data_IF_035403837219
#
_entry.id   IF_035403837219
#
_cell.length_a   1.000
_cell.length_b   1.000
_cell.length_c   1.000
_cell.angle_alpha   90.00
_cell.angle_beta   90.00
_cell.angle_gamma   90.00
#
_symmetry.space_group_name_H-M   'P 1'
#
loop_
_entity.id
_entity.type
_entity.pdbx_description
1 polymer ?
#
# COMPACT_ATOMS: atom_id res chain seq x y z
N UNK A 1 6.96 -30.77 -32.17
CA UNK A 1 6.74 -28.92 -32.97
C UNK A 1 7.10 -27.58 -31.18
N UNK A 2 7.51 -26.72 -31.75
CA UNK A 2 7.75 -25.98 -31.00
C UNK A 2 6.34 -25.28 -30.13
N UNK A 3 6.02 -24.81 -28.87
CA UNK A 3 4.76 -24.57 -28.67
C UNK A 3 4.17 -23.06 -29.32
N UNK A 4 3.06 -22.87 -29.52
CA UNK A 4 3.17 -21.52 -29.85
C UNK A 4 3.66 -20.42 -28.57
N UNK A 5 2.96 -19.06 -29.18
CA UNK A 5 2.96 -18.04 -28.17
C UNK A 5 2.07 -18.39 -26.89
N UNK A 6 0.77 -18.54 -27.89
CA UNK A 6 -0.77 -18.62 -26.60
C UNK A 6 -0.54 -20.12 -25.50
N UNK A 7 0.40 -20.76 -26.56
CA UNK A 7 0.61 -22.46 -26.04
C UNK A 7 1.53 -22.06 -24.49
N UNK A 8 2.47 -20.80 -24.77
CA UNK A 8 3.27 -20.37 -23.44
C UNK A 8 2.57 -19.93 -22.72
N UNK A 9 1.83 -18.85 -23.36
CA UNK A 9 0.99 -18.34 -22.30
C UNK A 9 -0.12 -19.01 -20.92
N UNK A 10 -0.54 -19.75 -21.88
CA UNK A 10 -1.26 -20.68 -21.13
C UNK A 10 -0.45 -21.62 -20.34
N UNK A 11 0.67 -22.14 -20.93
CA UNK A 11 1.41 -22.89 -19.19
C UNK A 11 1.72 -21.94 -18.26
N UNK A 12 2.14 -21.00 -18.64
CA UNK A 12 2.65 -19.70 -17.90
C UNK A 12 1.32 -19.19 -16.66
N UNK A 13 0.11 -19.23 -17.26
CA UNK A 13 -0.80 -19.08 -16.39
C UNK A 13 -1.43 -19.91 -15.31
N UNK A 14 -1.32 -21.19 -16.00
CA UNK A 14 -1.68 -22.69 -15.61
C UNK A 14 -0.55 -23.15 -14.02
N UNK A 15 0.92 -22.46 -14.41
CA UNK A 15 1.74 -22.15 -13.49
C UNK A 15 1.10 -21.42 -12.27
N UNK A 16 0.35 -20.09 -12.49
CA UNK A 16 -0.30 -19.46 -11.26
C UNK A 16 -0.95 -20.07 -10.80
N UNK A 17 -2.01 -20.78 -10.90
CA UNK A 17 -3.00 -21.42 -11.02
C UNK A 17 -3.07 -22.78 -9.81
N UNK A 18 -1.58 -23.39 -10.45
CA UNK A 18 -0.87 -24.39 -9.71
C UNK A 18 -0.15 -24.45 -8.44
N UNK A 19 -0.06 -22.54 -8.06
CA UNK A 19 0.88 -22.23 -7.32
C UNK A 19 2.26 -22.41 -7.13
N UNK A 20 2.98 -23.03 -8.26
CA UNK A 20 4.33 -23.35 -8.90
C UNK A 20 5.03 -22.35 -9.46
N UNK A 21 5.48 -21.67 -8.42
CA UNK A 21 6.64 -20.60 -8.45
C UNK A 21 7.87 -20.82 -9.29
N UNK A 22 8.09 -21.82 -9.53
CA UNK A 22 9.29 -22.58 -10.55
C UNK A 22 8.51 -22.94 -11.93
N UNK A 23 7.56 -23.21 -11.90
CA UNK A 23 6.71 -22.90 -13.57
C UNK A 23 6.55 -21.58 -14.09
N UNK A 24 6.39 -20.66 -13.16
CA UNK A 24 6.11 -19.41 -13.92
C UNK A 24 7.52 -18.71 -14.09
N UNK A 25 8.75 -18.93 -13.06
CA UNK A 25 10.10 -18.52 -13.59
C UNK A 25 10.50 -19.22 -14.90
N UNK A 26 10.46 -20.79 -15.16
CA UNK A 26 10.55 -21.55 -16.18
C UNK A 26 10.01 -21.33 -17.77
N UNK A 27 8.72 -20.22 -17.59
CA UNK A 27 8.17 -19.58 -18.68
C UNK A 27 9.34 -18.66 -19.22
N UNK A 28 9.91 -17.89 -18.71
CA UNK A 28 10.68 -16.52 -18.92
C UNK A 28 11.93 -17.05 -19.77
N UNK A 29 12.34 -16.06 -20.44
CA UNK A 29 13.71 -16.20 -20.80
C UNK A 29 14.65 -15.72 -19.50
N UNK A 30 15.90 -16.23 -19.61
CA UNK A 30 17.16 -15.91 -18.46
C UNK A 30 16.84 -14.88 -18.20
N UNK A 31 16.77 -13.53 -18.93
CA UNK A 31 16.90 -12.54 -19.26
C UNK A 31 15.48 -11.58 -18.88
N UNK A 32 14.24 -12.48 -19.26
CA UNK A 32 13.22 -12.13 -19.34
C UNK A 32 12.12 -11.34 -17.69
N UNK A 33 11.32 -10.75 -18.19
CA UNK A 33 10.84 -9.53 -17.49
C UNK A 33 9.54 -9.57 -16.98
N UNK A 34 8.60 -9.59 -16.03
CA UNK A 34 7.59 -9.40 -15.16
C UNK A 34 7.63 -7.85 -15.05
N UNK A 35 6.54 -6.91 -15.10
CA UNK A 35 6.12 -5.63 -15.09
C UNK A 35 4.71 -5.82 -14.84
N UNK A 36 4.21 -4.98 -13.37
CA UNK A 36 2.52 -4.74 -13.65
C UNK A 36 2.26 -3.56 -12.19
N UNK A 37 1.44 -2.60 -12.25
CA UNK A 37 1.65 -1.40 -11.67
C UNK A 37 1.81 -1.10 -10.33
N UNK A 38 1.75 -2.90 -9.66
CA UNK A 38 2.23 -2.99 -7.99
C UNK A 38 4.08 -3.09 -7.98
N UNK A 39 5.02 -3.43 -9.07
CA UNK A 39 6.32 -3.92 -9.11
C UNK A 39 6.83 -2.17 -9.11
N UNK A 40 7.78 -2.45 -8.40
CA UNK A 40 8.89 -1.01 -8.61
C UNK A 40 9.64 -0.92 -9.64
N UNK A 41 9.28 -1.46 -10.77
CA UNK A 41 10.36 -2.42 -11.72
C UNK A 41 10.05 -3.38 -12.18
N UNK A 42 11.00 -3.48 -13.53
CA UNK A 42 10.63 -4.98 -14.11
C UNK A 42 11.97 -5.83 -13.06
N UNK A 43 11.09 -7.13 -12.47
CA UNK A 43 11.32 -8.23 -11.92
C UNK A 43 11.59 -9.36 -13.21
N UNK A 44 13.13 -9.59 -12.70
CA UNK A 44 13.56 -11.29 -13.46
C UNK A 44 13.71 -12.28 -12.32
N UNK A 45 13.97 -13.81 -13.07
CA UNK A 45 14.45 -14.44 -12.01
C UNK A 45 13.40 -14.95 -10.71
N UNK A 46 14.13 -15.24 -9.58
CA UNK A 46 13.93 -15.55 -8.51
C UNK A 46 12.93 -14.10 -7.86
N UNK A 47 13.14 -13.46 -8.54
CA UNK A 47 12.05 -12.03 -7.77
C UNK A 47 10.94 -12.70 -8.61
N UNK A 48 10.77 -13.24 -9.86
CA UNK A 48 9.13 -13.25 -10.19
C UNK A 48 8.60 -13.97 -9.26
N UNK A 49 9.05 -15.56 -9.05
CA UNK A 49 8.83 -16.18 -7.96
C UNK A 49 9.00 -15.69 -6.79
N UNK A 50 9.49 -14.76 -6.20
CA UNK A 50 9.26 -14.39 -4.40
C UNK A 50 7.84 -13.25 -4.47
N UNK A 51 7.62 -12.56 -6.06
CA UNK A 51 6.24 -12.35 -6.19
C UNK A 51 5.23 -12.64 -6.15
N UNK A 52 5.10 -13.83 -6.94
CA UNK A 52 3.98 -14.69 -6.63
C UNK A 52 3.43 -15.65 -5.70
N UNK A 53 4.69 -15.54 -5.09
CA UNK A 53 4.80 -16.18 -3.58
C UNK A 53 4.02 -14.88 -2.50
N UNK A 54 4.47 -13.90 -2.52
CA UNK A 54 3.90 -12.52 -1.77
C UNK A 54 2.19 -12.33 -2.37
N UNK A 55 1.89 -12.43 -3.57
CA UNK A 55 0.57 -12.78 -3.75
C UNK A 55 -0.58 -14.02 -2.42
N UNK A 56 0.36 -15.62 -2.88
CA UNK A 56 -0.69 -16.37 -2.63
C UNK A 56 -0.32 -16.69 -1.00
N UNK A 57 0.84 -15.56 -0.36
CA UNK A 57 1.18 -15.17 0.87
C UNK A 57 -0.85 -14.70 1.45
N UNK A 58 -1.26 -14.14 0.67
CA UNK A 58 -2.35 -12.93 1.10
C UNK A 58 -3.86 -13.68 0.65
N UNK A 59 -3.53 -14.55 -0.63
CA UNK A 59 -4.83 -15.05 -1.05
C UNK A 59 -4.27 -16.36 -1.51
N UNK A 60 -4.23 -17.18 -0.46
CA UNK A 60 -4.05 -18.67 -0.72
C UNK A 60 -4.36 -19.35 -1.81
N UNK A 61 -5.54 -18.89 -1.80
CA UNK A 61 -7.20 -19.36 -3.14
C UNK A 61 -6.74 -18.80 -4.76
N UNK A 62 -6.26 -17.86 -4.54
CA UNK A 62 -5.60 -17.12 -6.04
C UNK A 62 -5.44 -17.85 -7.11
N UNK A 63 -6.32 -17.11 -8.27
CA UNK A 63 -6.35 -17.88 -9.91
C UNK A 63 -6.88 -17.05 -10.27
N UNK A 64 -6.55 -17.21 -11.86
CA UNK A 64 -6.83 -16.57 -13.05
C UNK A 64 -7.68 -17.26 -13.92
N UNK A 65 -8.80 -16.83 -14.46
CA UNK A 65 -9.01 -17.20 -15.43
C UNK A 65 -9.28 -16.15 -16.73
N UNK A 66 -8.49 -16.93 -17.75
CA UNK A 66 -7.81 -16.11 -18.84
C UNK A 66 -9.55 -15.93 -19.93
N UNK A 67 -9.89 -15.08 -19.41
CA UNK A 67 -11.33 -14.38 -20.84
C UNK A 67 -11.37 -14.00 -22.13
N UNK A 68 -9.91 -13.66 -22.69
CA UNK A 68 -9.69 -13.22 -23.67
C UNK A 68 -8.03 -14.08 -24.08
N UNK A 69 -7.57 -14.48 -25.02
CA UNK A 69 -6.23 -14.75 -25.54
C UNK A 69 -5.97 -14.32 -26.99
N UNK A 70 -5.49 -13.65 -27.43
CA UNK A 70 -5.05 -13.66 -28.93
C UNK A 70 -3.56 -13.24 -28.94
N UNK A 71 -3.02 -13.78 -30.15
CA UNK A 71 -1.40 -13.67 -30.78
C UNK A 71 -1.15 -12.98 -32.10
N UNK A 72 0.06 -12.03 -32.09
CA UNK A 72 0.39 -11.85 -33.17
C UNK A 72 0.94 -12.95 -34.06
N UNK A 73 1.77 -12.32 -35.56
CA UNK A 73 2.41 -13.36 -35.95
C UNK A 73 4.28 -12.70 -35.25
N UNK A 74 4.27 -12.16 -34.81
CA UNK A 74 5.63 -11.60 -34.28
C UNK A 74 5.97 -11.79 -32.85
N UNK A 75 4.73 -12.70 -32.44
CA UNK A 75 5.31 -13.07 -31.26
C UNK A 75 4.35 -12.46 -29.68
N UNK A 76 3.58 -11.50 -30.26
CA UNK A 76 2.63 -10.26 -29.20
C UNK A 76 2.03 -11.45 -28.78
N UNK A 77 1.76 -11.34 -27.48
CA UNK A 77 0.38 -12.30 -26.80
C UNK A 77 0.04 -11.02 -25.83
N UNK A 78 -1.85 -11.09 -26.55
CA UNK A 78 -2.13 -10.01 -25.00
C UNK A 78 -3.18 -10.82 -24.53
N UNK A 79 -4.49 -10.75 -23.50
CA UNK A 79 -4.80 -11.69 -22.73
C UNK A 79 -5.32 -10.80 -21.67
N UNK A 80 -6.99 -11.04 -21.37
CA UNK A 80 -7.34 -10.49 -20.54
C UNK A 80 -7.68 -11.67 -20.29
N UNK A 81 -8.10 -11.75 -18.42
CA UNK A 81 -8.21 -12.13 -17.10
C UNK A 81 -8.90 -11.62 -16.18
N UNK A 82 -9.15 -12.49 -15.06
CA UNK A 82 -10.39 -12.06 -13.81
C UNK A 82 -9.31 -12.88 -13.37
N UNK A 83 -8.69 -12.08 -12.32
CA UNK A 83 -8.19 -12.29 -10.98
C UNK A 83 -8.86 -12.74 -9.67
N UNK A 84 -9.16 -14.01 -9.29
CA UNK A 84 -9.65 -14.13 -7.71
C UNK A 84 -8.91 -14.52 -6.44
N UNK A 85 -9.76 -14.39 -5.52
CA UNK A 85 -8.86 -14.73 -4.07
C UNK A 85 -9.62 -14.20 -2.51
N UNK A 86 -8.79 -14.77 -1.65
CA UNK A 86 -9.92 -14.49 -0.58
C UNK A 86 -8.44 -14.30 0.31
N UNK A 87 -8.58 -12.89 0.85
CA UNK A 87 -7.86 -12.35 1.29
C UNK A 87 -7.65 -13.05 3.28
N UNK A 88 -6.89 -13.95 3.36
CA UNK A 88 -6.69 -14.63 4.53
C UNK A 88 -5.53 -15.12 4.86
N UNK A 89 -4.11 -14.22 4.43
CA UNK A 89 -3.43 -13.78 4.71
C UNK A 89 -3.03 -12.43 5.36
N UNK A 90 -2.03 -11.82 5.74
CA UNK A 90 -1.81 -9.68 5.86
C UNK A 90 -1.43 -9.44 4.56
N UNK A 91 -1.45 -8.80 4.52
CA UNK A 91 -1.42 -7.23 3.57
C UNK A 91 -0.67 -5.78 4.13
N UNK A 92 0.15 -5.67 3.42
CA UNK A 92 0.74 -4.47 4.06
C UNK A 92 0.70 -4.17 5.34
N UNK A 93 1.23 -5.18 6.17
CA UNK A 93 1.32 -4.85 7.61
C UNK A 93 -0.42 -5.21 8.15
N UNK A 94 -1.02 -5.27 7.43
CA UNK A 94 -2.78 -5.04 8.23
C UNK A 94 -3.31 -6.50 8.29
N UNK A 95 -4.11 -6.79 9.28
CA UNK A 95 -4.21 -8.34 9.09
C UNK A 95 -5.32 -8.54 7.98
N UNK A 96 -5.84 -10.06 7.73
CA UNK A 96 -6.32 -10.54 6.74
C UNK A 96 -8.06 -10.07 7.19
N UNK A 97 -8.45 -9.97 6.02
CA UNK A 97 -10.10 -9.31 5.86
C UNK A 97 -10.89 -10.21 6.16
N UNK A 98 -10.71 -11.42 5.48
CA UNK A 98 -11.70 -12.40 4.84
C UNK A 98 -12.52 -12.02 3.86
N UNK A 99 -12.44 -11.01 3.24
CA UNK A 99 -13.05 -10.69 1.90
C UNK A 99 -12.30 -11.38 0.77
N UNK A 100 -13.40 -11.34 -0.37
CA UNK A 100 -12.95 -11.89 -1.79
C UNK A 100 -12.72 -10.81 -2.82
N UNK A 101 -12.01 -10.77 -3.57
CA UNK A 101 -11.32 -10.22 -4.87
C UNK A 101 -12.01 -10.90 -6.11
N UNK A 102 -12.24 -9.63 -7.13
CA UNK A 102 -12.64 -10.17 -8.10
C UNK A 102 -12.00 -9.21 -9.53
N UNK A 103 -10.64 -8.57 -9.39
CA UNK A 103 -10.23 -8.18 -9.97
C UNK A 103 -9.53 -8.08 -11.76
N UNK A 104 -10.40 -7.16 -12.82
CA UNK A 104 -9.60 -7.55 -13.93
C UNK A 104 -8.45 -6.90 -14.30
N UNK A 105 -7.66 -7.38 -15.64
CA UNK A 105 -6.82 -6.89 -15.96
C UNK A 105 -6.35 -7.52 -17.20
N UNK A 106 -5.35 -7.17 -18.18
CA UNK A 106 -4.70 -7.61 -19.07
C UNK A 106 -3.28 -7.75 -19.56
N UNK A 107 -2.26 -8.74 -20.09
CA UNK A 107 -1.07 -8.86 -20.20
C UNK A 107 -0.89 -8.75 -21.51
N UNK A 108 0.81 -8.07 -21.68
CA UNK A 108 1.34 -8.25 -22.77
C UNK A 108 2.34 -8.91 -22.59
N UNK A 109 2.51 -10.00 -23.14
CA UNK A 109 3.52 -10.54 -23.38
C UNK A 109 4.28 -11.04 -24.85
N UNK A 110 5.63 -10.66 -24.80
CA UNK A 110 6.45 -11.23 -26.39
C UNK A 110 7.23 -12.27 -25.83
N UNK A 111 6.86 -13.03 -26.90
CA UNK A 111 7.22 -14.31 -26.54
C UNK A 111 8.23 -14.78 -27.61
N UNK A 112 9.10 -15.15 -27.52
CA UNK A 112 9.78 -15.95 -28.73
C UNK A 112 10.70 -16.84 -28.35
N UNK A 113 11.07 -18.19 -29.28
CA UNK A 113 11.29 -19.29 -28.88
C UNK A 113 11.14 -20.27 -27.94
N UNK A 114 9.86 -20.04 -27.34
CA UNK A 114 9.23 -20.36 -26.38
C UNK A 114 9.38 -20.29 -25.13
N UNK A 115 9.87 -19.34 -24.68
CA UNK A 115 10.05 -18.01 -23.70
C UNK A 115 9.60 -17.12 -23.95
N UNK A 116 8.89 -16.39 -22.69
CA UNK A 116 8.72 -14.79 -22.31
C UNK A 116 9.92 -14.11 -22.46
N UNK A 117 10.07 -12.65 -22.78
CA UNK A 117 10.71 -12.16 -22.99
C UNK A 117 10.79 -11.03 -22.16
N UNK A 118 9.40 -10.71 -22.30
CA UNK A 118 9.05 -9.44 -21.40
C UNK A 118 7.32 -9.73 -21.63
N UNK A 119 6.62 -9.47 -20.57
CA UNK A 119 5.05 -9.24 -19.82
C UNK A 119 4.99 -8.17 -18.93
N UNK A 120 4.00 -7.75 -19.49
CA UNK A 120 3.72 -6.44 -18.96
C UNK A 120 2.43 -6.46 -18.57
N UNK A 121 2.00 -7.02 -17.05
CA UNK A 121 0.23 -6.77 -16.71
C UNK A 121 -0.35 -4.98 -16.89
N UNK A 122 -1.64 -4.83 -16.84
CA UNK A 122 -2.16 -3.74 -16.51
C UNK A 122 -3.65 -4.33 -16.08
N UNK A 123 -3.85 -3.11 -14.70
CA UNK A 123 -4.98 -3.13 -13.63
C UNK A 123 -5.49 -2.21 -13.23
N UNK A 124 -6.20 -2.03 -12.69
CA UNK A 124 -6.94 -0.78 -11.68
C UNK A 124 -5.75 -1.20 -9.49
N UNK A 125 -4.58 -0.68 -9.98
CA UNK A 125 -4.16 -0.71 -8.49
C UNK A 125 -5.13 -0.44 -7.09
N UNK A 126 -5.62 0.14 -7.50
CA UNK A 126 -6.79 0.42 -6.58
C UNK A 126 -7.63 -0.72 -6.16
N UNK A 127 -8.53 -1.62 -7.13
CA UNK A 127 -9.42 -1.96 -6.87
C UNK A 127 -9.12 -3.16 -5.83
N UNK A 128 -8.14 -3.94 -5.16
CA UNK A 128 -7.96 -4.89 -4.48
C UNK A 128 -8.25 -4.10 -3.25
N UNK A 129 -7.47 -3.11 -3.12
CA UNK A 129 -8.08 -2.43 -1.71
C UNK A 129 -9.39 -1.67 -1.44
N UNK A 130 -10.14 -1.43 -2.54
CA UNK A 130 -11.39 -1.38 -1.95
C UNK A 130 -12.32 -2.56 -1.90
N UNK A 131 -12.07 -3.14 -3.14
CA UNK A 131 -12.74 -4.91 -2.73
C UNK A 131 -12.71 -5.78 -0.95
N UNK A 132 -11.08 -5.07 -0.73
CA UNK A 132 -11.38 -5.49 0.97
C UNK A 132 -11.86 -4.22 1.94
N UNK A 133 -12.49 -3.44 1.45
CA UNK A 133 -12.77 -2.82 2.38
C UNK A 133 -11.70 -1.54 2.84
N UNK A 134 -10.45 -1.30 2.10
CA UNK A 134 -9.39 -0.25 2.81
C UNK A 134 -9.88 0.77 1.81
N UNK A 135 -10.02 2.07 2.86
CA UNK A 135 -9.60 3.50 2.09
C UNK A 135 -8.13 3.40 1.60
N UNK A 136 -8.46 4.33 0.38
CA UNK A 136 -7.27 4.77 -0.26
C UNK A 136 -7.08 5.90 -0.42
N UNK A 137 -5.76 6.31 0.37
CA UNK A 137 -5.31 7.64 0.66
C UNK A 137 -4.28 8.03 -0.53
N UNK A 138 -4.85 9.19 -1.39
CA UNK A 138 -3.49 9.60 -2.21
C UNK A 138 -3.02 11.02 -1.91
N UNK A 139 -1.58 10.51 -1.24
CA UNK A 139 -0.60 11.94 -0.79
C UNK A 139 0.45 11.59 -1.37
N UNK A 140 1.37 12.66 -1.61
CA UNK A 140 2.41 13.11 -2.23
C UNK A 140 3.51 11.76 -1.08
N UNK A 141 4.48 11.08 -2.23
CA UNK A 141 5.69 10.15 -2.38
C UNK A 141 6.56 11.22 -1.30
N UNK A 142 6.74 12.31 -1.63
CA UNK A 142 7.76 13.00 -1.02
C UNK A 142 6.67 14.18 -0.66
N UNK A 143 6.77 15.05 0.62
CA UNK A 143 6.56 16.71 0.74
C UNK A 143 7.57 16.77 0.23
N UNK A 144 7.77 18.06 -0.77
CA UNK A 144 8.62 18.89 -0.96
C UNK A 144 8.95 20.16 -0.07
N UNK A 145 9.77 20.95 -0.12
CA UNK A 145 10.28 21.97 0.01
C UNK A 145 8.78 22.87 0.26
N UNK A 146 7.74 22.36 0.78
CA UNK A 146 6.56 23.24 0.70
C UNK A 146 6.78 23.95 2.07
N UNK A 147 7.13 25.05 2.59
CA UNK A 147 6.56 26.26 3.12
C UNK A 147 5.55 25.28 4.20
N UNK A 148 5.59 24.34 4.83
CA UNK A 148 5.11 23.68 5.84
C UNK A 148 5.82 24.38 6.44
N UNK A 149 4.98 24.60 7.86
CA UNK A 149 5.91 25.51 8.96
C UNK A 149 6.14 23.88 9.96
N UNK A 150 7.27 24.27 11.15
CA UNK A 150 7.74 23.63 12.09
C UNK A 150 6.55 22.39 11.93
N UNK A 151 6.95 21.15 12.17
CA UNK A 151 6.11 20.41 12.76
C UNK A 151 6.64 19.95 14.06
N UNK A 152 6.31 19.71 14.77
CA UNK A 152 7.10 18.97 16.00
C UNK A 152 6.38 17.78 17.06
N UNK A 153 7.40 16.80 17.27
CA UNK A 153 6.67 15.66 17.44
C UNK A 153 7.31 15.17 18.34
N UNK A 154 6.60 14.78 19.48
CA UNK A 154 7.49 13.84 20.54
C UNK A 154 6.39 12.89 21.12
N UNK A 155 7.09 12.10 22.10
CA UNK A 155 6.35 10.70 22.32
C UNK A 155 7.20 10.83 23.88
N UNK A 156 6.78 9.57 24.67
CA UNK A 156 7.41 9.80 26.27
C UNK A 156 8.00 8.30 25.93
N UNK A 157 7.86 7.70 24.72
CA UNK A 157 8.95 6.03 24.70
C UNK A 157 7.69 5.12 24.84
N UNK A 158 6.28 5.46 25.09
CA UNK A 158 5.33 4.21 25.47
C UNK A 158 5.37 3.32 23.95
N UNK A 159 4.85 2.04 23.99
CA UNK A 159 5.20 1.78 22.40
C UNK A 159 3.74 0.55 23.24
N UNK A 160 2.77 1.13 24.08
CA UNK A 160 1.18 0.97 23.92
C UNK A 160 0.38 0.92 22.63
N UNK A 161 -0.46 0.69 22.03
CA UNK A 161 -1.30 0.74 21.16
C UNK A 161 -2.18 1.83 21.58
N UNK A 162 -2.57 2.77 20.34
CA UNK A 162 -3.56 3.90 20.87
C UNK A 162 -5.03 3.04 20.96
N UNK A 163 -5.62 3.64 22.15
CA UNK A 163 -7.02 3.45 22.39
C UNK A 163 -7.82 4.49 22.09
N UNK A 164 -7.28 5.80 21.95
CA UNK A 164 -7.69 7.21 21.20
C UNK A 164 -7.21 8.19 21.11
N UNK A 165 -7.35 8.79 20.25
CA UNK A 165 -6.88 10.35 19.68
C UNK A 165 -7.61 11.60 19.98
N UNK A 166 -6.88 12.57 19.75
CA UNK A 166 -7.23 13.85 19.74
C UNK A 166 -6.91 14.71 18.72
N UNK A 167 -7.87 15.50 18.03
CA UNK A 167 -6.85 16.36 16.92
C UNK A 167 -7.95 17.94 17.69
N UNK A 168 -6.89 18.57 17.45
CA UNK A 168 -7.27 20.14 17.62
C UNK A 168 -6.65 20.78 16.45
N UNK A 169 -7.41 21.62 16.00
CA UNK A 169 -7.07 22.91 14.47
C UNK A 169 -7.55 24.08 15.28
N UNK A 170 -6.25 24.74 15.01
CA UNK A 170 -6.41 26.13 15.53
C UNK A 170 -6.26 26.71 14.12
N UNK A 171 -7.17 28.32 13.96
CA UNK A 171 -6.92 29.46 12.71
C UNK A 171 -6.45 30.42 13.88
N UNK A 172 -5.08 30.96 13.17
CA UNK A 172 -4.41 32.26 13.83
C UNK A 172 -4.88 33.62 13.14
N UNK A 173 -5.72 34.25 13.49
CA UNK A 173 -6.30 35.80 13.18
C UNK A 173 -5.03 36.74 12.29
N UNK A 174 -3.84 36.01 13.09
CA UNK A 174 -2.71 37.20 12.65
C UNK A 174 -1.27 36.92 13.07
N UNK A 175 -0.04 37.11 13.00
CA UNK A 175 1.04 36.70 13.55
C UNK A 175 1.24 36.47 14.67
N UNK A 176 0.79 37.40 15.42
CA UNK A 176 1.29 37.30 17.05
C UNK A 176 0.01 36.35 17.63
N UNK A 177 -0.80 35.70 17.19
CA UNK A 177 -1.37 34.97 17.53
C UNK A 177 -1.17 32.99 17.09
N UNK A 178 -0.17 33.47 16.10
CA UNK A 178 0.39 32.27 15.25
C UNK A 178 1.46 31.86 16.89
N UNK A 179 2.36 33.03 17.27
CA UNK A 179 3.50 33.57 18.34
C UNK A 179 2.83 32.44 19.43
N UNK A 180 1.86 32.93 19.82
CA UNK A 180 1.15 33.04 21.18
C UNK A 180 0.64 31.29 21.33
N UNK A 181 0.38 30.43 20.16
CA UNK A 181 -0.28 29.64 20.33
C UNK A 181 0.70 28.21 20.05
N UNK A 182 1.85 28.80 19.31
CA UNK A 182 3.07 27.98 19.08
C UNK A 182 3.87 28.00 21.14
N UNK A 183 3.83 29.14 21.37
CA UNK A 183 4.63 29.60 22.83
C UNK A 183 3.80 28.24 23.76
N UNK A 184 2.30 28.49 23.80
CA UNK A 184 1.33 27.61 24.50
C UNK A 184 1.11 26.37 24.61
N UNK A 185 1.73 25.88 22.96
CA UNK A 185 1.41 24.53 22.39
C UNK A 185 2.61 23.73 22.87
N UNK A 186 3.98 24.76 23.05
CA UNK A 186 5.19 23.74 23.73
C UNK A 186 4.78 23.63 24.95
N UNK A 187 4.37 24.24 26.24
CA UNK A 187 3.76 24.23 27.25
C UNK A 187 2.94 22.85 27.83
N UNK A 188 1.92 23.12 26.76
CA UNK A 188 1.10 21.94 27.09
C UNK A 188 1.89 20.32 26.50
N UNK A 189 2.68 20.80 25.14
CA UNK A 189 3.55 19.28 25.09
C UNK A 189 4.30 18.88 25.85
N UNK A 190 4.95 19.88 26.67
CA UNK A 190 5.83 19.29 27.99
C UNK A 190 4.94 18.94 29.22
N UNK A 191 3.97 19.58 29.32
CA UNK A 191 3.51 18.87 30.63
C UNK A 191 2.55 17.40 30.04
N UNK A 192 1.96 17.02 28.83
CA UNK A 192 1.50 15.83 28.21
C UNK A 192 2.32 14.95 28.47
N UNK A 193 3.79 14.97 28.52
CA UNK A 193 4.57 13.97 28.03
C UNK A 193 5.12 13.46 29.46
N UNK A 194 4.44 14.00 31.06
CA UNK A 194 4.67 13.47 31.82
C UNK A 194 2.94 12.67 32.06
N UNK A 195 1.79 12.97 31.18
CA UNK A 195 0.65 12.50 31.86
C UNK A 195 0.30 10.97 31.92
N UNK A 196 -0.31 10.64 32.55
CA UNK A 196 -0.53 9.01 32.54
C UNK A 196 -1.44 8.42 31.26
N UNK A 197 -1.23 7.73 30.73
CA UNK A 197 -1.74 7.14 29.27
C UNK A 197 -1.03 8.17 27.98
N UNK A 198 -0.38 8.96 28.17
CA UNK A 198 0.15 10.12 26.62
C UNK A 198 0.98 8.87 26.16
N UNK A 199 1.18 9.04 24.52
CA UNK A 199 1.72 7.84 24.01
C UNK A 199 2.56 9.38 23.25
N UNK A 200 1.91 9.56 22.20
CA UNK A 200 2.77 10.59 21.45
C UNK A 200 2.14 11.44 21.28
N UNK A 201 2.68 13.22 20.46
CA UNK A 201 2.09 14.08 19.82
C UNK A 201 2.47 14.11 18.48
N UNK A 202 2.06 14.71 17.52
CA UNK A 202 2.13 15.62 16.17
C UNK A 202 1.70 17.18 15.84
N UNK A 203 2.47 17.78 16.42
CA UNK A 203 1.84 19.63 15.98
C UNK A 203 2.92 19.86 14.14
N UNK A 204 1.98 20.31 13.78
CA UNK A 204 1.92 20.89 12.10
C UNK A 204 1.69 22.53 12.04
N UNK A 205 2.10 23.11 11.67
CA UNK A 205 1.77 25.07 11.24
C UNK A 205 2.39 25.24 9.78
N UNK A 206 0.84 25.47 9.49
CA UNK A 206 0.93 25.96 7.93
C UNK A 206 0.06 27.45 7.75
N UNK A 207 0.75 28.56 8.04
CA UNK A 207 0.55 29.91 7.47
C UNK A 207 0.17 29.91 8.97
N UNK A 208 -1.22 30.29 8.80
CA UNK A 208 -2.21 30.35 10.10
C UNK A 208 -2.48 29.41 10.72
N UNK A 209 -2.98 28.74 10.29
CA UNK A 209 -3.51 27.08 10.39
C UNK A 209 -2.56 26.65 10.83
N UNK A 210 -3.19 25.72 12.73
CA UNK A 210 -1.78 25.07 13.12
C UNK A 210 -2.98 23.66 13.65
N UNK A 211 -2.42 22.71 13.49
CA UNK A 211 -3.13 21.23 14.02
C UNK A 211 -2.11 20.68 14.96
N UNK A 212 -2.77 19.97 15.91
CA UNK A 212 -2.56 18.96 16.54
C UNK A 212 -3.14 17.78 16.67
N UNK A 213 -2.54 16.27 16.44
CA UNK A 213 -2.81 14.87 16.86
C UNK A 213 -1.77 14.16 18.23
N UNK A 214 -2.89 13.70 19.52
CA UNK A 214 -2.29 13.19 20.31
C UNK A 214 -2.56 11.97 20.11
N UNK A 215 -2.00 10.70 20.35
CA UNK A 215 -2.28 9.59 20.79
C UNK A 215 -2.41 8.95 22.43
N UNK A 216 -3.62 8.76 22.58
CA UNK A 216 -3.24 8.05 24.10
C UNK A 216 -3.82 6.61 24.41
N UNK A 217 -3.70 5.73 25.46
CA UNK A 217 -3.45 4.76 25.65
C UNK A 217 -5.38 4.11 25.73
N UNK A 218 -6.11 5.47 26.76
CA UNK A 218 -7.51 5.50 26.76
C UNK A 218 -7.93 6.59 26.15
N UNK A 219 -9.37 6.39 26.29
CA UNK A 219 -10.04 7.83 26.04
C UNK A 219 -9.99 9.05 27.39
N UNK A 220 -10.13 7.96 28.68
CA UNK A 220 -10.39 8.98 30.06
C UNK A 220 -8.92 9.36 30.18
N UNK A 221 -7.74 8.86 29.45
CA UNK A 221 -6.35 9.10 29.67
C UNK A 221 -6.58 10.86 29.27
N UNK A 222 -6.99 11.13 28.31
CA UNK A 222 -7.23 12.91 27.94
C UNK A 222 -8.06 13.35 28.46
N UNK A 223 -9.27 12.84 29.24
CA UNK A 223 -9.46 14.13 30.61
C UNK A 223 -9.24 14.64 31.05
N UNK A 224 -7.74 14.80 31.63
CA UNK A 224 -6.88 15.96 32.12
C UNK A 224 -6.80 17.17 31.53
N UNK A 225 -6.78 16.85 29.77
CA UNK A 225 -6.31 17.92 28.73
C UNK A 225 -7.48 18.44 28.37
N UNK A 226 -8.47 18.30 28.71
CA UNK A 226 -9.91 18.58 28.26
C UNK A 226 -10.73 19.67 29.22
N UNK A 227 -9.75 19.25 30.74
CA UNK A 227 -10.27 20.37 31.50
C UNK A 227 -9.58 21.22 31.39
N UNK A 228 -8.15 21.58 30.96
CA UNK A 228 -7.32 22.77 30.97
C UNK A 228 -7.74 23.57 29.64
N UNK A 229 -9.03 23.62 28.90
CA UNK A 229 -9.33 24.51 28.10
C UNK A 229 -10.44 25.37 28.35
N UNK A 230 -11.31 25.07 29.37
CA UNK A 230 -12.23 25.98 30.09
C UNK A 230 -11.31 26.94 30.98
#
# INVERSE_FOLDING_TARGET
MPMSPSEVFQHYTHAWNRHDAAGIVAAFAERGTYTDPTTAGPLAGTAISAYAQSLWDVFPDLSFETTSLTQNDQGLVSAEWLMKGTNTGPMMGLPPTGRSIALAGADFARIEGGKILSLQGYFDGGAVPRALGLDIIVQPSAIGPFGFGTSVRASNGSTALPGAFSITNFFARNPEEVALIKESGRKIAMDMLSMPGFISFVSVVVGDFLMTITAWETRESMAPLMKQGE
#
